data_IF_547801071694
#
_entry.id   IF_547801071694
#
_cell.length_a   1.000
_cell.length_b   1.000
_cell.length_c   1.000
_cell.angle_alpha   90.00
_cell.angle_beta   90.00
_cell.angle_gamma   90.00
#
_symmetry.space_group_name_H-M   'P 1'
#
loop_
_entity.id
_entity.type
_entity.pdbx_description
1 polymer ?
#
# COMPACT_ATOMS: atom_id res chain seq x y z
N UNK A 1 5.30 11.59 3.63
CA UNK A 1 6.02 11.69 4.92
C UNK A 1 7.66 12.20 4.12
N UNK A 2 8.37 12.73 5.35
CA UNK A 2 9.98 12.66 4.94
C UNK A 2 10.26 12.04 6.00
N UNK A 3 11.96 12.03 6.25
CA UNK A 3 12.66 10.52 7.10
C UNK A 3 14.00 11.27 6.91
N UNK A 4 14.72 11.25 7.86
CA UNK A 4 15.85 11.35 8.10
C UNK A 4 17.19 9.98 7.28
N UNK A 5 18.26 10.08 7.24
CA UNK A 5 19.17 9.19 7.08
C UNK A 5 19.10 7.95 7.27
N UNK A 6 18.78 7.42 8.43
CA UNK A 6 18.34 6.40 9.37
C UNK A 6 16.79 5.69 8.96
N UNK A 7 16.45 6.75 8.13
CA UNK A 7 14.45 6.19 7.84
C UNK A 7 13.81 6.43 9.31
N UNK A 8 14.18 7.01 9.95
CA UNK A 8 13.22 7.89 10.81
C UNK A 8 12.17 8.70 10.43
N UNK A 9 11.49 8.41 10.80
CA UNK A 9 10.52 9.46 10.31
C UNK A 9 10.21 11.10 10.84
N UNK A 10 10.24 11.78 10.51
CA UNK A 10 10.47 13.20 11.00
C UNK A 10 9.10 14.08 10.90
N UNK A 11 8.36 14.02 9.49
CA UNK A 11 7.57 14.69 9.12
C UNK A 11 6.28 13.93 8.85
N UNK A 12 4.93 14.04 8.72
CA UNK A 12 3.95 13.28 8.69
C UNK A 12 2.96 13.63 8.13
N UNK A 13 2.61 14.10 6.88
CA UNK A 13 1.30 15.14 6.39
C UNK A 13 0.38 14.10 5.90
N UNK A 14 -0.54 14.27 5.86
CA UNK A 14 -2.04 13.40 5.59
C UNK A 14 -2.24 14.49 4.05
N UNK A 15 -2.49 13.38 2.66
CA UNK A 15 -2.65 13.70 1.81
C UNK A 15 -2.39 15.52 1.71
N UNK A 16 -1.06 15.90 1.80
CA UNK A 16 -0.57 17.16 1.32
C UNK A 16 -0.90 17.34 -0.02
N UNK A 17 -1.62 19.14 -0.63
CA UNK A 17 -1.61 18.95 -1.71
C UNK A 17 -0.76 20.76 -2.27
N UNK A 18 -0.75 20.90 -3.28
CA UNK A 18 -0.17 22.44 -3.77
C UNK A 18 1.59 22.55 -3.12
N UNK A 19 1.43 23.60 -2.62
CA UNK A 19 3.14 23.90 -1.85
C UNK A 19 3.29 22.73 -0.80
N UNK A 20 2.34 23.11 0.04
CA UNK A 20 2.39 21.70 1.29
C UNK A 20 3.39 20.22 0.43
N UNK A 21 2.72 19.78 -0.58
CA UNK A 21 3.25 18.97 -1.26
C UNK A 21 4.97 18.80 -1.63
N UNK A 22 5.03 19.99 -2.26
CA UNK A 22 6.21 20.38 -2.41
C UNK A 22 7.23 20.48 -1.25
N UNK A 23 6.61 20.72 -0.33
CA UNK A 23 7.71 20.72 0.80
C UNK A 23 7.97 19.36 1.50
N UNK A 24 7.23 18.23 1.07
CA UNK A 24 7.51 17.07 1.44
C UNK A 24 8.27 16.21 0.62
N UNK A 25 9.00 16.67 -0.72
CA UNK A 25 10.18 16.42 -1.20
C UNK A 25 11.13 15.46 -0.80
N UNK A 26 11.53 14.25 -1.04
CA UNK A 26 12.64 14.05 -0.11
C UNK A 26 13.81 13.27 -1.64
N UNK A 27 14.92 13.06 -1.15
CA UNK A 27 15.43 12.50 -2.19
C UNK A 27 15.42 11.08 -2.11
N UNK A 28 15.11 10.23 -3.20
CA UNK A 28 14.53 9.16 -3.16
C UNK A 28 15.74 8.30 -3.57
N UNK A 29 16.52 8.94 -4.15
CA UNK A 29 17.61 7.81 -5.09
C UNK A 29 18.11 7.24 -3.47
N UNK A 30 18.31 7.77 -2.37
CA UNK A 30 18.82 7.51 -1.14
C UNK A 30 17.71 5.79 -0.55
N UNK A 31 16.75 5.36 -1.62
CA UNK A 31 16.40 4.16 -1.18
C UNK A 31 16.48 3.12 -2.51
N UNK A 32 17.16 3.69 -3.49
CA UNK A 32 18.15 2.65 -4.33
C UNK A 32 17.18 2.99 -5.74
N UNK A 33 16.49 4.18 -5.48
CA UNK A 33 16.29 4.38 -7.06
C UNK A 33 17.13 5.21 -8.21
N UNK A 34 16.94 4.95 -9.05
CA UNK A 34 17.82 5.48 -10.02
C UNK A 34 17.30 7.59 -10.60
N UNK A 35 18.52 8.36 -10.35
CA UNK A 35 18.85 9.48 -10.19
C UNK A 35 17.67 10.18 -11.08
N UNK A 36 17.31 9.50 -12.47
CA UNK A 36 16.17 10.00 -13.11
C UNK A 36 14.53 9.36 -12.51
N UNK A 37 14.87 8.32 -12.03
CA UNK A 37 13.56 7.87 -11.37
C UNK A 37 13.24 8.67 -9.79
N UNK A 38 14.15 8.69 -9.16
CA UNK A 38 13.92 10.30 -7.82
C UNK A 38 13.65 11.04 -8.09
N UNK A 39 13.79 11.71 -9.31
CA UNK A 39 13.34 12.95 -9.92
C UNK A 39 11.87 12.96 -10.06
N UNK A 40 11.27 11.94 -10.92
CA UNK A 40 10.08 12.01 -11.08
C UNK A 40 9.34 11.38 -9.46
N UNK A 41 9.77 10.91 -8.97
CA UNK A 41 9.27 10.24 -7.78
C UNK A 41 9.56 10.63 -6.36
N UNK A 42 9.68 12.14 -6.35
CA UNK A 42 10.36 12.70 -4.70
C UNK A 42 9.43 12.56 -3.90
N UNK A 43 8.53 11.69 -3.72
CA UNK A 43 7.71 11.42 -2.29
C UNK A 43 7.83 10.66 -1.99
N UNK A 44 7.69 10.17 -0.24
CA UNK A 44 7.50 9.24 0.12
C UNK A 44 5.81 8.99 0.56
N UNK A 45 5.11 7.82 0.08
CA UNK A 45 3.62 7.97 0.49
C UNK A 45 3.60 6.67 1.50
N UNK A 46 2.40 6.94 2.28
CA UNK A 46 2.06 6.14 3.49
C UNK A 46 1.42 5.13 2.75
N UNK A 47 1.06 3.47 2.76
CA UNK A 47 0.77 2.74 2.16
C UNK A 47 -0.45 2.60 3.14
N UNK A 48 -0.57 3.24 4.61
CA UNK A 48 -2.15 2.87 5.25
C UNK A 48 -1.39 1.73 6.32
N UNK A 49 -0.47 1.59 6.15
CA UNK A 49 0.07 -0.19 7.00
C UNK A 49 1.16 0.18 8.00
N UNK A 50 0.75 -0.12 9.45
CA UNK A 50 1.25 0.00 10.73
C UNK A 50 1.95 -0.95 11.52
N UNK A 51 2.95 -0.67 11.90
CA UNK A 51 3.42 -2.09 13.26
C UNK A 51 3.41 -0.86 14.31
N UNK A 52 3.01 -1.32 15.64
CA UNK A 52 3.04 -0.49 17.04
C UNK A 52 3.42 -1.40 17.92
N UNK A 53 4.46 -1.22 18.58
CA UNK A 53 4.55 -1.54 20.10
C UNK A 53 2.93 -1.34 20.28
N UNK A 54 2.59 -2.84 21.26
CA UNK A 54 1.07 -2.58 21.89
C UNK A 54 1.72 -1.95 23.20
N UNK A 55 2.18 -1.40 23.59
CA UNK A 55 2.04 -0.51 24.55
C UNK A 55 1.92 0.91 24.17
N UNK A 56 3.00 1.23 23.00
CA UNK A 56 2.47 2.91 22.42
C UNK A 56 0.88 2.63 21.81
N UNK A 57 1.17 1.86 20.82
CA UNK A 57 -0.61 2.13 20.75
C UNK A 57 -1.95 2.47 21.55
N UNK A 58 -1.61 0.97 22.86
CA UNK A 58 -2.93 1.37 23.74
C UNK A 58 -2.44 2.68 24.27
N UNK A 59 -1.34 3.77 24.77
CA UNK A 59 -1.20 5.07 25.14
C UNK A 59 -1.71 5.82 24.62
N UNK A 60 -1.35 5.80 22.43
CA UNK A 60 -2.04 6.42 21.97
C UNK A 60 -3.59 6.81 22.07
N UNK A 61 -4.54 5.77 21.81
CA UNK A 61 -5.40 5.48 21.88
C UNK A 61 -6.49 5.84 23.18
N UNK A 62 -5.63 5.20 24.15
CA UNK A 62 -6.64 5.21 25.74
C UNK A 62 -6.15 6.54 25.98
N UNK A 63 -5.14 7.24 25.80
CA UNK A 63 -4.66 8.42 26.03
C UNK A 63 -5.70 9.77 25.44
N UNK A 64 -5.95 9.40 24.14
CA UNK A 64 -6.97 10.61 23.73
C UNK A 64 -8.15 9.74 22.72
N UNK A 65 -9.50 9.89 23.48
CA UNK A 65 -10.39 9.00 22.41
C UNK A 65 -11.35 9.54 21.08
N UNK A 66 -10.43 11.03 21.23
CA UNK A 66 -10.81 11.35 20.28
C UNK A 66 -10.08 11.19 18.46
N UNK A 67 -9.21 10.63 18.80
CA UNK A 67 -8.32 9.83 17.50
C UNK A 67 -9.14 8.82 16.82
N UNK A 68 -9.53 9.53 15.74
CA UNK A 68 -10.41 8.26 14.71
C UNK A 68 -9.33 8.10 13.23
N UNK A 69 -8.38 8.62 13.29
CA UNK A 69 -7.70 8.79 11.70
C UNK A 69 -6.17 8.39 11.88
N UNK A 70 -5.08 7.06 12.12
CA UNK A 70 -4.37 7.03 12.26
C UNK A 70 -3.34 8.25 11.44
N UNK A 71 -3.80 8.44 10.24
CA UNK A 71 -2.72 9.51 9.71
C UNK A 71 -3.05 10.89 9.82
N UNK A 72 -3.97 10.98 10.00
CA UNK A 72 -4.40 12.62 10.06
C UNK A 72 -4.33 12.75 11.97
N UNK A 73 -4.08 11.80 13.14
CA UNK A 73 -4.11 12.09 14.28
C UNK A 73 -2.81 11.22 15.22
N UNK A 74 -2.83 9.52 14.73
CA UNK A 74 -2.36 9.19 15.73
C UNK A 74 -0.81 8.90 15.44
N UNK A 75 -0.38 9.08 13.63
CA UNK A 75 0.87 9.16 13.85
C UNK A 75 1.35 11.11 13.79
N UNK A 76 0.74 11.50 13.77
CA UNK A 76 1.19 12.91 14.21
C UNK A 76 1.36 13.37 15.82
N UNK A 77 0.45 12.74 16.60
CA UNK A 77 0.54 12.88 18.05
C UNK A 77 1.56 11.87 18.66
N UNK A 78 1.86 11.20 18.10
CA UNK A 78 2.89 9.94 18.35
C UNK A 78 4.59 10.80 17.87
N UNK A 79 4.43 11.83 16.96
CA UNK A 79 5.79 12.22 16.39
C UNK A 79 6.09 13.37 17.36
N UNK A 80 4.57 14.02 17.73
CA UNK A 80 4.39 14.68 18.82
C UNK A 80 4.92 15.03 20.56
N UNK A 81 4.56 13.28 20.46
CA UNK A 81 5.08 12.78 22.10
C UNK A 81 6.56 12.76 21.98
N UNK A 82 7.77 12.55 20.51
CA UNK A 82 8.42 12.19 20.91
C UNK A 82 8.93 10.56 20.29
N UNK A 83 7.63 9.96 20.27
CA UNK A 83 8.03 8.39 19.67
C UNK A 83 9.16 8.21 18.74
N UNK A 84 10.06 7.19 18.67
CA UNK A 84 10.59 7.01 17.27
C UNK A 84 10.09 5.93 16.30
N UNK A 85 9.31 6.30 15.25
CA UNK A 85 8.85 6.19 13.88
C UNK A 85 9.47 5.64 13.01
N UNK A 86 9.69 4.76 12.73
CA UNK A 86 10.73 4.14 11.69
C UNK A 86 9.97 3.58 10.63
N UNK A 87 10.09 4.62 9.27
CA UNK A 87 9.72 3.84 8.03
C UNK A 87 10.39 2.24 7.53
N UNK A 88 9.54 2.12 6.95
CA UNK A 88 9.86 0.65 5.51
C UNK A 88 9.64 1.39 4.22
N UNK A 89 10.50 1.70 3.32
CA UNK A 89 10.47 1.50 2.17
C UNK A 89 10.31 0.18 1.28
N UNK A 90 8.59 0.02 0.83
CA UNK A 90 8.71 -0.87 -0.16
C UNK A 90 8.07 -0.78 -1.52
N UNK A 91 9.04 -1.58 -2.31
CA UNK A 91 9.49 -1.02 -3.47
C UNK A 91 8.88 -2.47 -4.50
N UNK A 92 7.99 -2.84 -4.45
CA UNK A 92 7.13 -3.65 -5.21
C UNK A 92 5.68 -3.39 -4.75
N UNK A 93 4.99 -4.26 -5.96
CA UNK A 93 3.22 -4.00 -6.35
C UNK A 93 2.91 -3.56 -5.01
N UNK A 94 2.15 -2.23 -5.34
CA UNK A 94 1.13 -1.93 -4.07
C UNK A 94 -0.05 -1.09 -5.09
N UNK A 95 -0.79 -0.60 -4.91
CA UNK A 95 -2.08 -0.18 -5.50
C UNK A 95 -3.41 -0.47 -4.71
N UNK A 96 -3.49 1.28 -4.52
CA UNK A 96 -4.65 2.09 -3.78
C UNK A 96 -6.06 1.58 -4.96
N UNK A 97 -7.17 0.90 -4.11
CA UNK A 97 -8.05 0.54 -5.44
C UNK A 97 -9.28 1.32 -4.65
N UNK A 98 -8.72 2.73 -4.63
CA UNK A 98 -9.86 3.54 -4.00
C UNK A 98 -10.93 3.86 -4.81
N UNK A 99 -11.16 3.65 -6.28
CA UNK A 99 -12.44 3.92 -7.23
C UNK A 99 -12.59 2.99 -7.84
N UNK A 100 -13.77 2.67 -8.72
CA UNK A 100 -14.00 1.52 -9.44
C UNK A 100 -13.19 1.93 -10.68
N UNK A 101 -12.83 3.17 -11.54
CA UNK A 101 -11.69 2.32 -12.10
C UNK A 101 -10.14 1.69 -12.16
N UNK A 102 -9.73 1.99 -10.73
CA UNK A 102 -8.35 1.71 -10.39
C UNK A 102 -8.54 -0.24 -9.64
N UNK A 103 -10.08 -0.28 -9.25
CA UNK A 103 -10.16 -1.18 -9.18
C UNK A 103 -10.57 -2.28 -10.29
N UNK A 104 -10.80 -1.72 -11.60
CA UNK A 104 -10.63 -3.11 -12.58
C UNK A 104 -9.98 -3.12 -13.32
N UNK A 105 -8.84 -2.02 -12.92
CA UNK A 105 -7.59 -2.00 -13.44
C UNK A 105 -6.96 -3.40 -12.84
N UNK A 106 -6.55 -2.69 -11.85
CA UNK A 106 -6.01 -3.63 -10.46
C UNK A 106 -6.53 -5.40 -11.27
N UNK A 107 -7.53 -6.10 -11.21
CA UNK A 107 -8.07 -6.87 -12.20
C UNK A 107 -7.48 -7.31 -12.96
N UNK A 108 -7.60 -6.44 -14.00
CA UNK A 108 -6.95 -6.69 -15.35
C UNK A 108 -5.42 -7.61 -15.23
N UNK A 109 -4.80 -6.20 -14.34
CA UNK A 109 -3.56 -6.48 -14.27
C UNK A 109 -3.10 -7.61 -14.16
N UNK A 110 -3.79 -8.38 -13.17
CA UNK A 110 -3.54 -10.08 -13.27
C UNK A 110 -3.56 -10.93 -14.26
N UNK A 111 -4.00 -10.60 -15.14
CA UNK A 111 -4.01 -11.09 -16.24
C UNK A 111 -2.87 -11.14 -17.49
N UNK A 112 -2.18 -9.82 -17.28
CA UNK A 112 -1.38 -9.35 -17.87
C UNK A 112 -0.14 -10.55 -18.24
N UNK A 113 0.63 -10.59 -19.82
CA UNK A 113 1.21 -11.39 -19.90
C UNK A 113 2.60 -10.42 -20.16
N UNK A 114 3.59 -10.79 -20.01
CA UNK A 114 3.77 -12.72 -19.76
C UNK A 114 4.08 -12.57 -18.08
N UNK A 115 3.99 -11.63 -17.93
CA UNK A 115 3.74 -11.52 -16.34
C UNK A 115 3.18 -10.78 -15.85
N UNK A 116 2.23 -10.76 -14.71
CA UNK A 116 1.47 -10.12 -13.92
C UNK A 116 2.49 -8.88 -12.92
N UNK A 117 1.79 -8.18 -12.35
CA UNK A 117 2.49 -7.51 -11.13
C UNK A 117 2.48 -7.97 -10.20
N UNK A 118 1.35 -8.86 -9.94
CA UNK A 118 1.76 -10.05 -9.13
C UNK A 118 0.89 -11.20 -9.21
N UNK A 119 1.19 -12.24 -8.61
CA UNK A 119 0.48 -13.81 -8.51
C UNK A 119 -0.18 -14.02 -7.38
N UNK A 120 -1.32 -14.19 -7.41
CA UNK A 120 -1.99 -15.57 -6.74
C UNK A 120 -1.48 -16.87 -6.24
N UNK A 121 -0.79 -17.42 -6.89
CA UNK A 121 -0.02 -18.83 -7.59
C UNK A 121 1.26 -18.74 -6.74
N UNK A 122 1.99 -18.06 -5.69
CA UNK A 122 2.95 -18.39 -4.95
C UNK A 122 2.82 -19.23 -3.98
N UNK A 123 3.83 -20.26 -4.36
CA UNK A 123 3.54 -21.41 -3.25
C UNK A 123 4.33 -21.28 -2.23
N UNK A 124 5.35 -20.03 -1.83
CA UNK A 124 5.64 -19.87 -0.59
C UNK A 124 5.21 -18.62 -0.09
N UNK A 125 3.90 -18.05 -0.59
CA UNK A 125 3.26 -16.57 -0.16
C UNK A 125 1.78 -16.90 -0.54
N UNK A 126 1.02 -17.98 0.00
CA UNK A 126 -0.12 -18.72 -0.73
C UNK A 126 -1.35 -17.12 -0.03
N UNK A 127 -1.67 -17.20 -1.16
CA UNK A 127 -3.16 -16.27 -0.53
C UNK A 127 -4.26 -17.08 -0.70
N UNK A 128 -4.75 -17.18 0.52
CA UNK A 128 -6.22 -18.14 1.01
C UNK A 128 -7.08 -17.04 0.53
N UNK A 129 -7.77 -17.61 0.11
CA UNK A 129 -9.54 -16.96 -0.39
C UNK A 129 -10.66 -17.59 0.70
N UNK A 130 -11.86 -16.71 0.44
CA UNK A 130 -13.27 -17.42 1.47
C UNK A 130 -13.83 -19.05 0.23
N UNK A 131 -13.62 -20.09 0.82
CA UNK A 131 -13.56 -21.45 -0.09
C UNK A 131 -15.10 -20.99 -0.62
N UNK A 132 -15.94 -20.87 -1.60
CA UNK A 132 -17.10 -20.53 -1.84
C UNK A 132 -18.59 -22.21 -1.95
N UNK A 133 -17.40 -23.31 -2.34
CA UNK A 133 -17.78 -24.54 -2.46
C UNK A 133 -19.26 -24.56 -3.41
N UNK A 134 -18.92 -23.80 -4.93
CA UNK A 134 -19.47 -23.56 -6.29
C UNK A 134 -19.24 -24.61 -6.69
N UNK A 135 -20.35 -25.06 -7.97
CA UNK A 135 -19.82 -25.91 -8.96
C UNK A 135 -18.96 -25.58 -9.50
N UNK A 136 -18.06 -26.56 -10.56
CA UNK A 136 -16.95 -26.23 -11.37
C UNK A 136 -17.40 -25.39 -12.64
N UNK A 137 -16.31 -24.08 -13.23
CA UNK A 137 -16.76 -23.65 -14.35
C UNK A 137 -17.20 -24.30 -15.28
N UNK A 138 -18.37 -23.90 -16.08
CA UNK A 138 -18.32 -24.44 -17.17
C UNK A 138 -18.63 -23.38 -18.35
N UNK A 139 -17.54 -23.89 -19.50
CA UNK A 139 -17.13 -23.14 -20.61
C UNK A 139 -17.69 -24.33 -21.68
N UNK A 140 -18.60 -23.38 -22.61
CA UNK A 140 -18.72 -24.33 -23.77
C UNK A 140 -18.66 -23.32 -24.94
N UNK A 141 -17.97 -23.44 -26.24
CA UNK A 141 -17.61 -23.10 -27.44
C UNK A 141 -17.39 -21.56 -26.90
N UNK A 142 -16.17 -21.47 -26.37
CA UNK A 142 -15.49 -19.99 -25.54
C UNK A 142 -14.25 -20.60 -26.41
N UNK A 143 -14.08 -18.67 -26.49
CA UNK A 143 -12.45 -18.29 -26.78
C UNK A 143 -11.87 -17.79 -25.68
N UNK A 144 -10.88 -18.17 -25.47
CA UNK A 144 -10.49 -17.41 -23.76
C UNK A 144 -8.92 -17.49 -23.64
N UNK A 145 -8.53 -16.10 -23.73
CA UNK A 145 -7.31 -15.63 -23.49
C UNK A 145 -6.94 -14.46 -22.57
N UNK A 146 -5.71 -14.90 -22.03
CA UNK A 146 -5.49 -14.24 -20.94
C UNK A 146 -6.62 -13.87 -19.37
N UNK A 147 -7.07 -14.72 -18.99
CA UNK A 147 -8.36 -14.55 -18.35
C UNK A 147 -7.87 -15.60 -17.10
N UNK A 148 -8.37 -14.92 -15.65
CA UNK A 148 -8.78 -15.86 -14.45
C UNK A 148 -10.41 -15.93 -14.57
N UNK A 149 -10.28 -17.57 -14.22
CA UNK A 149 -12.23 -18.02 -14.33
C UNK A 149 -12.55 -18.37 -13.14
N UNK A 150 -13.55 -18.01 -12.07
CA UNK A 150 -13.85 -18.09 -10.86
C UNK A 150 -14.63 -19.19 -10.88
N UNK A 151 -14.29 -20.21 -9.67
CA UNK A 151 -15.37 -21.09 -9.61
C UNK A 151 -17.11 -20.60 -10.01
N UNK A 152 -17.28 -21.36 -10.61
CA UNK A 152 -19.16 -21.51 -10.38
C UNK A 152 -19.64 -20.42 -11.54
N UNK A 153 -18.59 -19.91 -12.59
CA UNK A 153 -18.95 -19.38 -13.80
C UNK A 153 -19.40 -19.98 -14.90
N UNK A 154 -20.42 -19.54 -15.28
CA UNK A 154 -21.12 -20.16 -16.65
C UNK A 154 -21.20 -19.40 -17.94
#
# INVERSE_FOLDING_TARGET
MRTDGDGNIQEFREKPKGDSLREMAVDTSRFGLSSESAQERPYLASMGIYVFSRQTLFDLLDGNTDHKDFGKEVIPASLSRGDKLQSYVFDDYWEDIGTIGAFYEANLALTQQPKPPFSFYDEKFPIYTRPRYLPPSKLVDAQITNSIIGEGSI
#
